data_IF_696683376594
#
_entry.id   IF_696683376594
#
_cell.length_a   1.000
_cell.length_b   1.000
_cell.length_c   1.000
_cell.angle_alpha   90.00
_cell.angle_beta   90.00
_cell.angle_gamma   90.00
#
_symmetry.space_group_name_H-M   'P 1'
#
loop_
_entity.id
_entity.type
_entity.pdbx_description
1 polymer ?
#
# COMPACT_ATOMS: atom_id res chain seq x y z
N UNK A 1 -0.94 -6.46 -1.14
CA UNK A 1 -1.55 -6.20 -2.60
C UNK A 1 -1.97 -5.73 -3.08
N UNK A 2 -1.72 -4.75 -3.95
CA UNK A 2 -2.53 -3.86 -4.32
C UNK A 2 -3.31 -4.42 -6.07
N UNK A 3 -4.20 -3.20 -6.51
CA UNK A 3 -5.21 -3.31 -7.92
C UNK A 3 -4.34 -4.28 -8.41
N UNK A 4 -2.87 -3.95 -9.09
CA UNK A 4 -1.88 -4.20 -9.98
C UNK A 4 -0.74 -5.28 -9.54
N UNK A 5 -0.75 -5.65 -8.33
CA UNK A 5 0.47 -6.29 -7.82
C UNK A 5 0.12 -8.00 -7.10
N UNK A 6 0.99 -8.68 -7.10
CA UNK A 6 0.59 -9.71 -6.98
C UNK A 6 -0.35 -10.63 -7.26
N UNK A 7 -1.42 -10.90 -5.88
CA UNK A 7 -2.87 -11.80 -6.73
C UNK A 7 -4.10 -10.50 -6.39
N UNK A 8 -3.27 -9.49 -7.18
CA UNK A 8 -5.02 -8.68 -7.28
C UNK A 8 -5.26 -8.42 -8.47
N UNK A 9 -6.40 -8.28 -8.92
CA UNK A 9 -7.38 -7.86 -10.15
C UNK A 9 -6.34 -8.48 -11.47
N UNK A 10 -5.51 -7.16 -11.83
CA UNK A 10 -4.42 -6.79 -12.39
C UNK A 10 -3.38 -7.08 -12.30
N UNK A 11 -3.42 -7.84 -11.06
CA UNK A 11 -1.88 -8.36 -10.84
C UNK A 11 -0.88 -9.61 -11.70
N UNK A 12 0.42 -9.55 -11.62
CA UNK A 12 1.10 -11.23 -12.05
C UNK A 12 -0.18 -12.28 -11.88
N UNK A 13 -0.08 -12.37 -10.83
CA UNK A 13 -0.71 -14.29 -10.19
C UNK A 13 -2.41 -13.83 -9.71
N UNK A 14 -3.65 -13.46 -10.42
CA UNK A 14 -4.81 -13.10 -9.84
C UNK A 14 -5.36 -14.10 -8.91
N UNK A 15 -6.00 -14.04 -7.52
CA UNK A 15 -6.90 -14.89 -7.02
C UNK A 15 -8.19 -15.13 -7.84
N UNK A 16 -8.60 -14.18 -8.70
CA UNK A 16 -9.67 -14.68 -9.60
C UNK A 16 -9.94 -14.64 -10.86
N UNK A 17 -10.71 -14.92 -11.79
CA UNK A 17 -10.60 -15.22 -13.08
C UNK A 17 -11.77 -13.62 -14.00
N UNK A 18 -11.34 -13.72 -14.74
CA UNK A 18 -12.38 -12.90 -15.98
C UNK A 18 -12.57 -13.54 -16.48
N UNK A 19 -14.59 -13.24 -16.98
CA UNK A 19 -15.22 -13.75 -17.91
C UNK A 19 -14.72 -13.44 -19.59
N UNK A 20 -13.68 -12.65 -19.66
CA UNK A 20 -12.93 -12.96 -20.72
C UNK A 20 -11.57 -12.24 -20.70
N UNK A 21 -10.47 -12.54 -22.08
CA UNK A 21 -9.41 -12.23 -21.88
C UNK A 21 -9.10 -11.02 -21.52
N UNK A 22 -8.77 -10.72 -20.33
CA UNK A 22 -7.86 -9.38 -20.02
C UNK A 22 -6.66 -8.93 -20.81
N UNK A 23 -6.18 -7.82 -21.65
CA UNK A 23 -4.84 -7.67 -21.68
C UNK A 23 -3.84 -7.78 -20.92
N UNK A 24 -2.81 -8.14 -21.46
CA UNK A 24 -1.50 -9.11 -20.88
C UNK A 24 -0.86 -7.96 -19.60
N UNK A 25 -1.31 -6.71 -19.98
CA UNK A 25 -0.47 -5.86 -19.17
C UNK A 25 -1.69 -4.41 -19.01
N UNK A 26 -1.67 -3.64 -17.89
CA UNK A 26 -2.87 -2.67 -18.05
C UNK A 26 -2.23 -1.82 -17.22
N UNK A 27 -2.62 -0.04 -17.83
CA UNK A 27 -2.43 0.70 -16.92
C UNK A 27 -4.19 1.51 -16.46
N UNK A 28 -3.94 1.82 -15.53
CA UNK A 28 -4.87 2.34 -15.10
C UNK A 28 -5.06 3.62 -14.43
N UNK A 29 -5.25 4.39 -14.51
CA UNK A 29 -5.37 6.29 -13.81
C UNK A 29 -6.60 6.36 -13.13
N UNK A 30 -6.55 7.45 -11.99
CA UNK A 30 -7.77 7.85 -11.91
C UNK A 30 -7.67 9.13 -10.87
N UNK A 31 -8.32 10.63 -10.70
CA UNK A 31 -8.02 11.32 -10.04
C UNK A 31 -7.73 11.22 -8.76
N UNK A 32 -7.13 11.66 -7.61
CA UNK A 32 -6.74 11.69 -6.46
C UNK A 32 -7.24 13.19 -5.63
N UNK A 33 -8.41 13.11 -5.05
CA UNK A 33 -8.30 14.38 -4.30
C UNK A 33 -7.37 15.48 -3.46
N UNK A 34 -6.95 14.68 -3.13
CA UNK A 34 -5.47 15.13 -2.07
C UNK A 34 -4.49 15.96 -3.05
N UNK A 35 -4.24 16.94 -1.81
CA UNK A 35 -2.73 17.50 -2.82
C UNK A 35 -1.97 16.70 -2.84
N UNK A 36 -0.74 16.62 -3.46
CA UNK A 36 0.48 15.58 -3.16
C UNK A 36 1.69 17.03 -3.31
N UNK A 37 2.97 16.34 -2.80
CA UNK A 37 3.96 17.49 -2.77
C UNK A 37 5.12 16.03 -3.00
N UNK A 38 6.12 16.56 -3.96
CA UNK A 38 7.58 15.71 -3.85
C UNK A 38 8.93 16.56 -3.71
N UNK A 39 9.15 16.41 -2.30
CA UNK A 39 10.78 17.47 -2.44
C UNK A 39 12.10 16.83 -2.98
N UNK A 40 12.92 17.32 -3.55
CA UNK A 40 14.24 16.69 -3.12
C UNK A 40 15.44 18.02 -3.50
N UNK A 41 16.34 17.65 -2.32
CA UNK A 41 17.45 18.72 -1.93
C UNK A 41 17.32 19.90 -1.22
N UNK A 42 15.89 19.37 -0.45
CA UNK A 42 14.57 20.15 0.56
C UNK A 42 14.45 21.58 0.04
N UNK A 43 13.96 20.82 -1.56
CA UNK A 43 13.13 21.83 -2.28
C UNK A 43 11.50 21.22 -3.01
N UNK A 44 10.69 22.01 -3.03
CA UNK A 44 9.42 21.35 -3.47
C UNK A 44 10.09 21.24 -5.21
N UNK A 45 9.97 20.04 -5.94
CA UNK A 45 9.92 19.92 -6.77
C UNK A 45 8.34 19.44 -7.64
N UNK A 46 7.64 19.00 -7.18
CA UNK A 46 5.68 19.20 -7.60
C UNK A 46 5.47 19.66 -6.04
N UNK A 47 3.94 20.20 -6.81
CA UNK A 47 2.75 20.53 -5.67
C UNK A 47 1.59 20.51 -6.99
N UNK A 48 0.76 19.53 -6.14
CA UNK A 48 -0.67 20.03 -6.96
C UNK A 48 -1.94 19.44 -6.35
N UNK A 49 -3.08 19.60 -6.71
CA UNK A 49 -4.22 19.19 -6.19
C UNK A 49 -5.36 18.86 -7.36
N UNK A 50 -4.12 18.68 -8.67
CA UNK A 50 -4.88 17.62 -9.66
C UNK A 50 -3.88 16.44 -10.30
N UNK A 51 -3.52 16.07 -8.87
CA UNK A 51 -2.68 14.83 -9.25
C UNK A 51 -3.53 13.21 -9.98
N UNK A 52 -3.10 12.67 -10.55
CA UNK A 52 -3.63 11.19 -11.14
C UNK A 52 -2.63 10.46 -10.10
N UNK A 53 -3.34 9.23 -9.77
CA UNK A 53 -2.37 8.33 -9.23
C UNK A 53 -2.73 7.01 -10.36
N UNK A 54 -1.53 6.27 -11.09
CA UNK A 54 -1.83 5.69 -12.22
C UNK A 54 -0.88 4.50 -11.60
N UNK A 55 -1.47 3.06 -12.28
CA UNK A 55 -1.24 1.42 -11.87
C UNK A 55 -0.66 1.03 -12.87
N UNK A 56 0.52 0.19 -13.08
CA UNK A 56 0.68 -0.61 -14.67
C UNK A 56 0.46 -1.76 -13.24
N UNK A 57 0.44 -3.17 -14.54
CA UNK A 57 0.89 -4.11 -13.87
C UNK A 57 2.44 -4.92 -13.71
N UNK A 58 1.96 -5.29 -12.44
CA UNK A 58 3.44 -5.54 -11.64
C UNK A 58 3.96 -4.71 -11.23
N UNK A 59 3.72 -3.23 -10.74
CA UNK A 59 3.76 -1.95 -10.43
C UNK A 59 3.12 -1.62 -9.11
N UNK A 60 3.56 -0.95 -8.50
CA UNK A 60 2.45 -0.04 -6.85
C UNK A 60 2.24 1.15 -7.76
N UNK A 61 1.63 1.77 -7.41
CA UNK A 61 0.82 3.35 -7.99
C UNK A 61 1.63 4.18 -7.39
N UNK A 62 1.28 4.85 -8.62
CA UNK A 62 2.62 6.32 -8.66
C UNK A 62 1.72 7.85 -9.00
N UNK A 63 2.23 8.27 -8.34
CA UNK A 63 1.87 9.97 -8.74
C UNK A 63 2.03 10.43 -10.12
N UNK A 64 0.87 10.99 -11.09
CA UNK A 64 1.58 12.10 -11.91
C UNK A 64 0.65 13.09 -11.97
N UNK A 65 1.67 14.13 -11.71
CA UNK A 65 1.18 15.39 -11.87
C UNK A 65 1.25 16.17 -12.79
N UNK A 66 0.71 17.49 -13.17
CA UNK A 66 0.39 18.51 -14.53
C UNK A 66 1.97 18.50 -14.45
N UNK A 67 2.18 18.80 -15.74
CA UNK A 67 3.59 19.07 -15.68
C UNK A 67 3.84 20.69 -15.51
N UNK A 68 3.08 21.56 -15.56
CA UNK A 68 3.06 23.07 -15.09
C UNK A 68 2.97 23.32 -13.49
N UNK A 69 2.63 22.35 -12.68
CA UNK A 69 2.74 21.52 -11.44
C UNK A 69 3.98 21.63 -10.95
N UNK A 70 5.37 21.58 -11.83
CA UNK A 70 6.24 20.86 -11.68
C UNK A 70 7.29 22.15 -11.74
N UNK A 71 8.23 21.88 -11.08
CA UNK A 71 9.47 23.18 -10.72
C UNK A 71 10.50 22.47 -11.21
N UNK A 72 11.87 22.94 -11.56
CA UNK A 72 12.74 22.40 -11.27
C UNK A 72 13.37 21.10 -11.73
N UNK A 73 12.81 20.23 -12.37
CA UNK A 73 13.27 18.70 -12.45
C UNK A 73 12.01 18.29 -13.41
N UNK A 74 12.92 17.80 -14.44
CA UNK A 74 12.16 17.17 -15.82
C UNK A 74 11.33 15.84 -15.43
N UNK A 75 10.23 15.62 -14.97
CA UNK A 75 9.69 14.07 -14.28
C UNK A 75 9.93 13.51 -16.00
N UNK A 76 9.72 12.31 -15.53
CA UNK A 76 9.08 11.32 -16.57
C UNK A 76 7.61 11.07 -17.19
N UNK A 77 7.64 11.81 -18.55
CA UNK A 77 6.07 11.63 -19.62
C UNK A 77 5.19 10.35 -18.62
N UNK A 78 3.88 10.25 -18.40
CA UNK A 78 3.01 9.29 -18.63
C UNK A 78 2.71 8.81 -19.53
N UNK A 79 3.28 7.59 -19.90
CA UNK A 79 2.56 7.26 -20.92
C UNK A 79 0.70 6.84 -21.32
N UNK A 80 0.13 7.52 -22.16
CA UNK A 80 -1.27 7.77 -22.31
C UNK A 80 -1.91 8.33 -21.21
N UNK A 81 -1.05 9.34 -20.44
CA UNK A 81 -1.69 10.58 -20.08
C UNK A 81 -1.02 11.65 -20.13
N UNK A 82 -1.22 12.37 -21.44
CA UNK A 82 -0.88 13.76 -22.08
C UNK A 82 -0.70 15.21 -21.24
N UNK A 83 0.28 15.70 -20.87
CA UNK A 83 0.74 16.52 -20.11
C UNK A 83 1.28 16.20 -18.75
N UNK A 84 0.84 15.15 -18.49
CA UNK A 84 1.47 14.41 -16.54
C UNK A 84 2.96 13.91 -16.95
N UNK A 85 3.47 14.46 -15.87
CA UNK A 85 4.65 13.66 -16.01
C UNK A 85 4.50 12.94 -14.08
N UNK A 86 5.72 11.84 -14.12
CA UNK A 86 5.58 11.26 -12.91
C UNK A 86 6.99 11.17 -12.28
N UNK A 87 7.72 10.86 -11.08
CA UNK A 87 9.03 10.53 -10.77
C UNK A 87 8.94 9.62 -10.15
N UNK A 88 10.31 8.80 -10.03
CA UNK A 88 10.19 7.30 -9.40
C UNK A 88 10.62 7.81 -7.87
N UNK A 89 9.66 7.14 -7.09
CA UNK A 89 9.58 7.01 -5.47
C UNK A 89 10.99 7.31 -4.87
N UNK A 90 11.96 6.62 -5.28
CA UNK A 90 13.74 6.90 -4.62
C UNK A 90 14.12 7.92 -4.51
N UNK A 91 13.54 8.52 -5.92
CA UNK A 91 14.29 9.93 -6.59
C UNK A 91 13.95 11.28 -5.66
N UNK A 92 12.72 11.10 -5.29
CA UNK A 92 12.50 11.97 -4.38
C UNK A 92 13.00 11.83 -2.62
N UNK A 93 13.30 12.95 -2.04
CA UNK A 93 13.33 12.84 -0.49
C UNK A 93 12.67 12.96 0.29
N UNK A 94 11.83 13.51 -0.17
CA UNK A 94 10.12 12.86 0.71
C UNK A 94 8.91 13.20 0.00
N UNK A 95 7.82 13.06 0.52
CA UNK A 95 6.79 12.77 -0.65
C UNK A 95 5.65 12.89 0.97
N UNK A 96 4.29 13.99 0.28
CA UNK A 96 3.11 14.43 0.98
C UNK A 96 2.04 14.46 0.38
N UNK A 97 1.11 13.46 1.41
CA UNK A 97 -0.43 13.87 1.04
C UNK A 97 -0.82 14.90 2.22
N UNK A 98 -1.71 15.62 1.43
CA UNK A 98 -1.86 17.01 2.28
C UNK A 98 -1.01 17.19 3.26
N UNK A 99 -0.99 17.37 4.50
CA UNK A 99 -0.29 17.61 5.27
C UNK A 99 0.89 16.76 5.98
N UNK A 100 0.49 15.57 5.73
CA UNK A 100 1.46 14.25 5.77
C UNK A 100 2.11 13.84 4.93
N UNK A 101 3.55 13.13 5.93
CA UNK A 101 4.61 12.93 4.76
C UNK A 101 3.94 11.29 4.90
N UNK A 102 4.28 10.79 3.38
CA UNK A 102 4.08 9.41 3.23
C UNK A 102 5.62 8.73 3.12
N UNK A 103 5.78 7.28 3.76
CA UNK A 103 6.69 6.21 3.47
C UNK A 103 6.78 5.68 2.62
N UNK A 104 7.57 4.59 2.07
CA UNK A 104 7.72 3.65 1.63
C UNK A 104 7.44 3.64 0.17
N UNK A 105 5.98 3.85 -0.14
CA UNK A 105 5.65 3.99 -1.71
C UNK A 105 4.01 5.06 -1.33
N UNK A 106 3.25 4.83 -2.21
CA UNK A 106 2.25 5.67 -2.78
C UNK A 106 0.94 5.22 -2.04
N UNK A 107 0.22 6.15 -1.47
CA UNK A 107 -0.82 5.02 -0.62
C UNK A 107 -1.84 4.20 -1.79
N UNK A 108 -2.06 3.45 -1.91
CA UNK A 108 -2.82 2.51 -2.66
C UNK A 108 -4.32 2.46 -2.15
N UNK A 109 -4.98 3.51 -2.74
CA UNK A 109 -6.72 3.22 -2.24
C UNK A 109 -7.16 1.86 -2.05
N UNK A 110 -6.66 1.31 -3.08
CA UNK A 110 -7.04 -0.27 -3.30
C UNK A 110 -6.39 -1.47 -1.95
N UNK A 111 -5.29 -1.08 -1.67
CA UNK A 111 -4.78 -2.23 -0.70
C UNK A 111 -4.95 -1.60 0.67
N UNK A 112 -5.97 -1.71 1.59
CA UNK A 112 -6.35 -1.91 3.01
C UNK A 112 -5.66 -2.79 3.85
N UNK A 113 -5.53 -1.76 5.41
CA UNK A 113 -5.53 -2.55 6.55
C UNK A 113 -6.57 -1.59 6.85
N UNK A 114 -7.76 -2.67 7.43
CA UNK A 114 -8.42 -2.53 8.83
C UNK A 114 -8.27 -3.25 9.58
N UNK A 115 -8.52 -2.83 10.82
CA UNK A 115 -8.79 -2.94 12.17
C UNK A 115 -9.76 -3.41 12.63
N UNK A 116 -10.16 -4.62 12.34
CA UNK A 116 -11.64 -4.99 12.76
C UNK A 116 -11.97 -5.68 14.55
N UNK A 117 -12.55 -5.04 15.48
CA UNK A 117 -13.16 -5.89 16.57
C UNK A 117 -13.83 -7.30 16.09
N UNK A 118 -13.98 -8.16 17.01
CA UNK A 118 -14.71 -9.25 16.68
C UNK A 118 -14.80 -10.18 18.10
N UNK A 119 -16.17 -10.93 18.19
CA UNK A 119 -16.43 -11.63 19.47
C UNK A 119 -15.68 -12.86 19.23
N UNK A 120 -15.38 -12.99 18.22
CA UNK A 120 -15.38 -14.82 18.09
C UNK A 120 -13.97 -14.87 19.13
N UNK A 121 -14.08 -16.24 18.91
CA UNK A 121 -12.64 -16.45 20.50
C UNK A 121 -12.15 -16.94 19.36
N UNK A 122 -10.95 -17.12 19.85
CA UNK A 122 -9.22 -17.60 19.06
C UNK A 122 -8.60 -18.50 20.36
N UNK A 123 -8.16 -19.37 19.81
CA UNK A 123 -7.25 -20.19 20.45
C UNK A 123 -5.82 -20.60 19.99
N UNK A 124 -4.64 -20.25 20.11
CA UNK A 124 -3.05 -19.85 19.82
C UNK A 124 -2.47 -21.14 20.34
N UNK A 125 -2.35 -22.70 20.04
CA UNK A 125 -1.83 -23.27 20.76
C UNK A 125 -1.13 -24.15 19.97
N UNK A 126 0.60 -24.71 20.74
CA UNK A 126 1.27 -25.03 20.34
C UNK A 126 1.40 -26.49 20.83
N UNK A 127 1.79 -28.00 20.48
CA UNK A 127 1.77 -28.94 20.77
C UNK A 127 0.85 -29.23 22.11
N UNK A 128 -0.46 -28.79 22.01
CA UNK A 128 -1.52 -29.03 22.96
C UNK A 128 -1.36 -28.10 24.13
N UNK A 129 -0.18 -27.41 23.89
CA UNK A 129 -0.20 -26.25 24.93
C UNK A 129 -0.79 -24.54 24.15
N UNK A 130 -2.10 -24.23 25.02
CA UNK A 130 -2.36 -22.84 24.72
C UNK A 130 -1.10 -22.02 25.29
N UNK A 131 -0.83 -21.23 24.18
CA UNK A 131 -0.49 -19.93 24.17
C UNK A 131 -0.86 -18.57 24.21
N UNK A 132 -2.30 -18.81 23.60
CA UNK A 132 -3.21 -17.23 24.35
C UNK A 132 -4.57 -17.81 23.86
N UNK A 133 -5.68 -17.34 24.45
CA UNK A 133 -6.74 -17.39 23.90
C UNK A 133 -7.75 -16.17 24.61
N UNK A 134 -8.57 -15.90 23.49
CA UNK A 134 -9.29 -14.33 23.54
C UNK A 134 -10.58 -13.82 22.45
N UNK A 135 -10.81 -12.72 22.58
CA UNK A 135 -11.27 -12.48 21.32
C UNK A 135 -10.55 -11.17 21.00
N UNK A 136 -9.86 -11.49 20.02
CA UNK A 136 -8.51 -10.51 19.76
C UNK A 136 -9.09 -9.55 18.47
N UNK A 137 -8.47 -8.80 18.40
CA UNK A 137 -8.95 -7.90 17.18
C UNK A 137 -7.75 -8.24 15.99
N UNK A 138 -8.93 -8.46 14.86
CA UNK A 138 -8.32 -8.73 13.62
C UNK A 138 -7.81 -7.53 12.97
N UNK A 139 -6.35 -7.73 12.09
CA UNK A 139 -5.87 -6.82 11.01
C UNK A 139 -6.02 -7.19 10.23
N UNK A 140 -7.23 -6.83 8.85
CA UNK A 140 -7.28 -7.22 7.43
C UNK A 140 -6.06 -6.54 6.51
N UNK A 141 -5.08 -6.93 6.13
CA UNK A 141 -4.66 -6.09 5.01
C UNK A 141 -4.81 -6.88 3.34
N UNK A 142 -5.56 -6.07 2.32
CA UNK A 142 -6.06 -6.50 1.24
C UNK A 142 -4.79 -7.79 0.69
N UNK A 143 -5.69 -8.94 0.74
CA UNK A 143 -5.28 -9.84 -0.36
C UNK A 143 -4.27 -10.75 0.46
N UNK A 144 -4.00 -10.34 1.76
CA UNK A 144 -3.50 -11.52 3.00
C UNK A 144 -4.64 -11.95 3.61
N UNK A 145 -4.10 -13.12 4.20
CA UNK A 145 -4.94 -13.94 5.08
C UNK A 145 -5.17 -12.97 6.44
N UNK A 146 -6.28 -13.10 7.47
CA UNK A 146 -6.48 -12.45 8.28
C UNK A 146 -5.19 -12.64 9.46
N UNK A 147 -4.83 -11.52 10.27
CA UNK A 147 -3.90 -11.72 11.37
C UNK A 147 -4.43 -11.09 12.72
N UNK A 148 -4.05 -12.14 13.64
CA UNK A 148 -5.21 -11.68 14.86
C UNK A 148 -4.09 -11.28 15.93
N UNK A 149 -4.29 -10.08 16.80
CA UNK A 149 -3.40 -9.51 17.88
C UNK A 149 -4.20 -9.29 18.60
N UNK A 150 -3.46 -10.27 20.29
CA UNK A 150 -4.03 -10.63 21.28
C UNK A 150 -3.21 -9.44 21.97
N UNK A 151 -4.09 -9.23 23.07
CA UNK A 151 -3.53 -8.14 24.03
C UNK A 151 -1.89 -9.01 25.08
N UNK A 152 -0.83 -8.80 25.67
CA UNK A 152 -0.14 -9.35 25.98
C UNK A 152 -0.45 -10.08 27.09
N UNK A 153 -1.69 -9.60 28.39
CA UNK A 153 -2.34 -10.21 28.87
C UNK A 153 -3.05 -11.32 29.06
N UNK A 154 -3.77 -11.85 27.62
CA UNK A 154 -4.17 -12.51 26.94
C UNK A 154 -3.24 -13.81 26.18
N UNK A 155 -1.96 -13.64 26.56
CA UNK A 155 -0.55 -13.94 26.02
C UNK A 155 0.32 -15.12 26.78
N UNK A 156 0.42 -16.12 26.98
CA UNK A 156 1.51 -16.64 28.10
C UNK A 156 3.17 -16.43 27.50
N UNK A 157 3.34 -15.13 27.65
CA UNK A 157 4.53 -14.77 27.49
C UNK A 157 6.00 -15.31 28.15
N UNK A 158 5.08 -15.99 29.45
CA UNK A 158 6.55 -16.65 30.27
C UNK A 158 6.86 -18.14 29.56
N UNK A 159 6.24 -18.69 28.31
CA UNK A 159 6.07 -20.07 27.28
C UNK A 159 6.91 -19.25 26.58
N UNK A 160 7.04 -18.20 25.97
CA UNK A 160 7.80 -17.51 25.09
C UNK A 160 8.84 -17.11 25.27
N UNK A 161 10.11 -17.21 24.08
CA UNK A 161 11.59 -16.70 24.16
C UNK A 161 11.90 -15.74 22.82
N UNK A 162 12.31 -14.26 23.19
CA UNK A 162 12.38 -13.77 22.29
C UNK A 162 12.99 -14.03 20.90
N UNK A 163 12.70 -13.54 19.57
CA UNK A 163 13.37 -14.02 18.35
C UNK A 163 14.37 -12.57 18.05
N UNK A 164 15.07 -13.10 17.28
CA UNK A 164 15.94 -12.31 16.12
C UNK A 164 15.38 -11.98 15.36
N UNK A 165 13.88 -12.49 15.05
CA UNK A 165 13.03 -12.06 13.48
C UNK A 165 12.80 -11.05 14.18
N UNK A 166 12.88 -10.10 12.68
CA UNK A 166 12.27 -9.22 12.69
C UNK A 166 11.22 -9.59 11.36
N UNK A 167 9.93 -8.38 11.47
CA UNK A 167 9.27 -8.07 10.76
C UNK A 167 9.26 -6.66 9.78
N UNK A 168 9.79 -6.97 8.29
CA UNK A 168 9.98 -6.24 7.51
C UNK A 168 8.41 -5.66 6.70
#
# INVERSE_FOLDING_TARGET
>A
MGLTTGAGPFGERPHGRFDFDPPPRIRYVEPTPRRVRAEKDGKTVADSRRVQLFWTTGAQPQYAFPSEDVSGSAGRPVPGLDGYVSFPWKEMDAWFEEDEQVFVHVRDPYSRIDVLETTSHVSVAVGGQILAEASPKILFETGLPPRYYFAPADVRLDLLMPSETESG
#
